data_IF_451330176824
#
_entry.id   IF_451330176824
#
_cell.length_a   1.000
_cell.length_b   1.000
_cell.length_c   1.000
_cell.angle_alpha   90.00
_cell.angle_beta   90.00
_cell.angle_gamma   90.00
#
_symmetry.space_group_name_H-M   'P 1'
#
loop_
_entity.id
_entity.type
_entity.pdbx_description
1 polymer ?
#
# COMPACT_ATOMS: atom_id res chain seq x y z
N UNK A 1 12.18 4.55 -8.95
CA UNK A 1 11.75 4.75 -7.84
C UNK A 1 11.32 3.67 -7.37
N UNK A 2 10.75 3.84 -6.07
CA UNK A 2 10.17 2.37 -5.07
C UNK A 2 8.54 2.82 -4.59
N UNK A 3 7.45 2.60 -4.88
CA UNK A 3 7.48 0.96 -5.56
C UNK A 3 8.09 1.35 -7.15
N UNK A 4 8.36 0.68 -7.92
CA UNK A 4 8.71 0.48 -9.72
C UNK A 4 7.05 1.04 -10.16
N UNK A 5 7.82 1.52 -11.08
CA UNK A 5 5.83 1.75 -12.13
C UNK A 5 5.85 0.14 -12.51
N UNK A 6 4.65 0.12 -12.66
CA UNK A 6 4.26 -1.12 -13.68
C UNK A 6 4.08 -1.30 -15.30
N UNK A 7 4.62 -1.97 -15.77
CA UNK A 7 4.43 -2.09 -16.80
C UNK A 7 2.91 -2.84 -17.82
N UNK A 8 2.02 -3.31 -16.75
CA UNK A 8 0.79 -3.31 -17.35
C UNK A 8 0.34 -1.61 -17.62
N UNK A 9 0.20 -1.80 -18.86
CA UNK A 9 -0.49 -0.47 -18.96
C UNK A 9 -2.31 -0.34 -18.36
N UNK A 10 -2.72 -0.99 -18.20
CA UNK A 10 -4.29 -1.19 -17.29
C UNK A 10 -3.55 -0.74 -16.16
N UNK A 11 -2.70 -0.61 -15.38
CA UNK A 11 -2.20 -0.20 -14.21
C UNK A 11 -2.73 1.84 -14.21
N UNK A 12 -2.67 2.55 -14.46
CA UNK A 12 -2.83 3.89 -14.64
C UNK A 12 -3.97 4.17 -14.74
N UNK A 13 -5.04 3.76 -15.62
CA UNK A 13 -6.86 3.83 -15.61
C UNK A 13 -7.27 3.13 -14.45
N UNK A 14 -6.76 2.11 -13.84
CA UNK A 14 -7.20 1.17 -12.93
C UNK A 14 -6.83 1.99 -11.75
N UNK A 15 -5.86 2.43 -11.21
CA UNK A 15 -5.30 3.59 -9.95
C UNK A 15 -6.29 4.78 -9.99
N UNK A 16 -6.63 5.48 -11.47
CA UNK A 16 -7.49 6.35 -11.29
C UNK A 16 -9.06 6.10 -11.10
N UNK A 17 -9.39 5.17 -11.75
CA UNK A 17 -10.66 3.95 -10.93
C UNK A 17 -10.91 4.46 -9.97
N UNK A 18 -9.66 3.68 -8.81
CA UNK A 18 -9.81 3.63 -7.39
C UNK A 18 -9.40 4.90 -6.63
N UNK A 19 -8.86 6.19 -7.40
CA UNK A 19 -9.52 7.67 -6.90
C UNK A 19 -10.55 8.17 -7.02
N UNK A 20 -11.35 7.65 -8.44
CA UNK A 20 -12.36 8.14 -8.32
C UNK A 20 -13.74 7.33 -7.32
N UNK A 21 -13.48 6.42 -7.38
CA UNK A 21 -14.72 5.31 -6.14
C UNK A 21 -14.19 5.41 -4.88
N UNK A 22 -13.24 6.46 -4.63
CA UNK A 22 -12.49 6.47 -2.85
C UNK A 22 -11.65 5.52 -2.32
N UNK A 23 -11.21 4.40 -2.95
CA UNK A 23 -10.41 3.45 -2.46
C UNK A 23 -9.07 3.97 -2.19
N UNK A 24 -8.48 4.64 -3.20
CA UNK A 24 -7.47 5.80 -3.19
C UNK A 24 -7.83 7.46 -2.85
N UNK A 25 -7.77 7.69 -1.70
CA UNK A 25 -7.91 9.41 -1.65
C UNK A 25 -7.11 10.64 -1.37
N UNK A 26 -5.73 10.60 -1.87
CA UNK A 26 -5.10 11.93 -2.21
C UNK A 26 -4.12 11.30 -2.83
N UNK A 27 -3.57 12.61 -3.40
CA UNK A 27 -1.78 12.09 -4.95
C UNK A 27 -1.35 12.99 -4.49
N UNK A 28 -0.11 12.82 -4.52
CA UNK A 28 1.44 13.03 -4.26
C UNK A 28 2.01 12.43 -5.32
N UNK A 29 3.39 13.23 -5.67
CA UNK A 29 4.60 13.17 -6.83
C UNK A 29 5.59 12.35 -6.27
N UNK A 30 6.06 12.31 -4.96
CA UNK A 30 6.95 11.50 -4.38
C UNK A 30 8.62 11.90 -5.11
N UNK A 31 7.96 13.50 -5.15
CA UNK A 31 9.08 13.93 -6.34
C UNK A 31 10.61 14.11 -5.46
N UNK A 32 11.01 13.65 -6.24
CA UNK A 32 12.56 13.48 -5.52
C UNK A 32 13.76 12.90 -7.44
N UNK A 33 14.46 14.05 -6.93
CA UNK A 33 14.90 14.05 -9.16
C UNK A 33 16.52 14.28 -8.93
N UNK A 34 17.22 13.54 -9.38
CA UNK A 34 17.73 13.28 -9.94
C UNK A 34 18.49 13.45 -11.66
N UNK A 35 19.43 14.63 -11.64
CA UNK A 35 19.71 14.26 -13.39
C UNK A 35 20.59 13.42 -13.69
N UNK A 36 20.12 13.20 -15.38
CA UNK A 36 20.88 12.09 -15.87
C UNK A 36 22.64 11.73 -15.97
N UNK A 37 23.48 12.54 -15.35
CA UNK A 37 24.47 11.94 -14.80
C UNK A 37 24.49 11.49 -13.43
N UNK A 38 23.87 11.45 -12.78
CA UNK A 38 23.45 11.47 -11.13
C UNK A 38 23.02 10.11 -11.34
N UNK A 39 22.18 9.56 -12.27
CA UNK A 39 21.38 8.31 -12.41
C UNK A 39 22.18 7.24 -13.05
N UNK A 40 23.23 7.62 -14.01
CA UNK A 40 24.34 7.11 -14.35
C UNK A 40 24.88 6.37 -13.45
N UNK A 41 25.48 6.88 -12.11
CA UNK A 41 25.82 6.10 -10.91
C UNK A 41 25.69 4.24 -11.34
N UNK A 42 24.61 3.84 -11.82
CA UNK A 42 23.82 2.73 -11.40
C UNK A 42 23.72 2.31 -12.72
N UNK A 43 24.54 2.45 -14.11
CA UNK A 43 24.69 2.40 -15.40
C UNK A 43 25.12 1.02 -15.65
N UNK A 44 25.63 0.28 -14.83
CA UNK A 44 26.30 -1.20 -14.43
C UNK A 44 25.90 -2.15 -13.62
N UNK A 45 24.92 -1.21 -12.96
CA UNK A 45 24.15 -2.31 -11.64
C UNK A 45 23.11 -0.88 -11.12
N UNK A 46 21.74 -1.72 -11.73
CA UNK A 46 20.79 -0.84 -11.33
C UNK A 46 20.16 -0.35 -9.47
N UNK A 47 20.91 -1.27 -8.91
CA UNK A 47 20.87 -1.29 -7.32
C UNK A 47 21.66 0.14 -6.85
N UNK A 48 22.23 0.77 -7.89
CA UNK A 48 22.87 1.95 -7.47
C UNK A 48 22.33 2.76 -7.84
N UNK A 49 21.25 2.73 -8.92
CA UNK A 49 20.44 4.09 -9.83
C UNK A 49 19.97 4.60 -8.58
N UNK A 50 19.74 6.00 -7.89
CA UNK A 50 19.40 6.77 -7.01
C UNK A 50 18.08 7.05 -7.61
N UNK A 51 16.90 6.57 -6.23
CA UNK A 51 15.34 6.00 -6.68
C UNK A 51 14.81 7.64 -6.36
N UNK A 52 13.87 7.42 -7.66
CA UNK A 52 13.27 8.99 -7.50
C UNK A 52 12.76 9.24 -8.57
N UNK A 53 11.51 10.50 -9.08
CA UNK A 53 11.40 10.94 -10.35
C UNK A 53 10.97 12.10 -10.05
N UNK A 54 10.51 13.20 -10.89
CA UNK A 54 9.91 14.06 -10.94
C UNK A 54 7.99 14.30 -11.18
N UNK A 55 7.28 15.38 -11.22
CA UNK A 55 5.88 15.48 -10.74
C UNK A 55 5.95 16.26 -10.09
N UNK A 56 6.07 17.47 -9.45
CA UNK A 56 5.76 18.31 -8.47
C UNK A 56 4.74 18.99 -9.11
N UNK A 57 5.29 19.68 -10.71
CA UNK A 57 4.89 20.91 -11.11
C UNK A 57 3.72 20.19 -12.25
N UNK A 58 3.67 18.66 -12.80
CA UNK A 58 3.26 18.21 -13.71
C UNK A 58 1.44 17.12 -12.80
N UNK A 59 1.73 17.40 -11.82
CA UNK A 59 0.63 16.33 -10.79
C UNK A 59 -0.39 16.78 -10.98
N UNK A 60 -1.04 18.30 -11.16
CA UNK A 60 -2.54 18.98 -11.40
C UNK A 60 -2.68 18.54 -12.73
N UNK A 61 -1.70 19.35 -13.63
CA UNK A 61 -2.45 19.34 -15.27
C UNK A 61 -2.89 17.37 -15.57
N UNK A 62 -1.74 16.61 -15.22
CA UNK A 62 -1.69 14.80 -15.52
C UNK A 62 -2.89 14.50 -14.68
N UNK A 63 -3.57 14.66 -13.30
CA UNK A 63 -4.61 14.38 -13.00
C UNK A 63 -6.05 14.97 -13.49
N UNK A 64 -5.67 16.15 -14.04
CA UNK A 64 -6.84 16.42 -14.89
C UNK A 64 -7.07 15.84 -15.71
N UNK A 65 -5.64 16.15 -16.79
CA UNK A 65 -6.07 15.02 -18.11
C UNK A 65 -6.32 13.90 -18.19
N UNK A 66 -6.30 13.40 -17.33
CA UNK A 66 -5.98 11.27 -16.96
C UNK A 66 -7.57 10.90 -16.23
N UNK A 67 -8.13 12.21 -15.23
CA UNK A 67 -9.58 12.26 -14.57
C UNK A 67 -10.66 12.50 -15.14
N UNK A 68 -10.45 14.47 -15.12
CA UNK A 68 -11.69 15.04 -15.47
C UNK A 68 -12.02 14.89 -16.82
N UNK A 69 -11.15 15.10 -17.87
CA UNK A 69 -10.92 14.98 -19.10
C UNK A 69 -11.72 13.61 -19.52
N UNK A 70 -11.26 12.40 -19.16
CA UNK A 70 -11.26 11.17 -19.40
C UNK A 70 -12.98 10.95 -18.34
N UNK A 71 -13.61 11.35 -18.00
CA UNK A 71 -15.02 11.36 -17.15
C UNK A 71 -15.17 10.29 -15.75
N UNK A 72 -13.76 10.15 -15.46
CA UNK A 72 -13.80 9.17 -14.12
C UNK A 72 -13.30 10.21 -13.00
N UNK A 73 -12.89 11.42 -12.88
CA UNK A 73 -13.25 12.06 -11.75
C UNK A 73 -14.18 14.11 -12.64
N UNK A 74 -15.25 14.01 -11.59
CA UNK A 74 -16.08 15.31 -11.86
C UNK A 74 -14.99 16.41 -10.82
N UNK A 75 -14.98 17.43 -11.31
CA UNK A 75 -13.95 19.00 -11.10
C UNK A 75 -14.34 18.82 -9.15
N UNK A 76 -15.00 18.80 -8.77
CA UNK A 76 -15.29 18.17 -7.10
C UNK A 76 -14.19 17.32 -6.50
N UNK A 77 -14.34 16.26 -7.37
CA UNK A 77 -13.45 14.97 -6.74
C UNK A 77 -11.97 15.24 -7.60
N UNK A 78 -11.82 16.20 -8.54
CA UNK A 78 -10.32 16.87 -8.35
C UNK A 78 -10.21 17.53 -7.39
N UNK A 79 -10.58 18.36 -6.85
CA UNK A 79 -10.08 19.29 -5.89
C UNK A 79 -10.07 18.42 -4.32
N UNK A 80 -10.65 17.61 -4.29
CA UNK A 80 -10.93 16.75 -2.88
C UNK A 80 -9.20 15.83 -2.98
N UNK A 81 -9.61 15.26 -4.22
CA UNK A 81 -7.85 14.02 -3.93
C UNK A 81 -6.82 14.79 -4.28
N UNK A 82 -7.23 15.96 -4.75
CA UNK A 82 -5.11 16.76 -4.77
C UNK A 82 -5.21 17.86 -3.91
N UNK A 83 -5.98 18.11 -2.87
CA UNK A 83 -6.05 19.32 -2.11
C UNK A 83 -6.85 18.72 -0.68
N UNK A 84 -8.00 19.01 -0.75
CA UNK A 84 -9.65 18.82 0.98
C UNK A 84 -8.95 18.04 1.51
N UNK A 85 -8.56 16.21 0.61
CA UNK A 85 -8.49 14.94 1.44
C UNK A 85 -6.82 15.09 2.18
N UNK A 86 -6.32 15.76 1.92
CA UNK A 86 -4.57 16.10 2.12
C UNK A 86 -5.07 16.73 3.50
N UNK A 87 -5.76 17.80 3.02
CA UNK A 87 -5.56 18.72 4.45
C UNK A 87 -6.99 18.12 5.63
N UNK A 88 -7.70 16.78 5.04
CA UNK A 88 -8.57 16.82 6.41
C UNK A 88 -7.11 15.52 7.24
N UNK A 89 -6.68 14.83 6.27
CA UNK A 89 -5.23 13.75 6.90
C UNK A 89 -4.71 14.61 8.15
N UNK A 90 -3.87 15.92 7.39
CA UNK A 90 -2.62 16.28 8.41
C UNK A 90 -3.51 17.30 8.73
N UNK A 91 -4.61 17.30 9.52
CA UNK A 91 -5.16 18.41 10.20
C UNK A 91 -5.11 19.39 9.70
N UNK A 92 -5.25 20.09 8.94
CA UNK A 92 -4.80 21.18 8.22
C UNK A 92 -6.69 21.49 7.44
N UNK A 93 -7.52 21.41 7.72
CA UNK A 93 -9.20 21.97 6.87
C UNK A 93 -9.53 22.33 8.33
N UNK A 94 -10.20 23.09 7.91
CA UNK A 94 -10.96 23.87 6.82
C UNK A 94 -9.88 25.10 6.40
N UNK A 95 -8.68 25.10 7.09
CA UNK A 95 -7.20 26.31 6.77
C UNK A 95 -7.04 26.08 5.39
N UNK A 96 -6.30 24.69 4.97
CA UNK A 96 -6.36 24.58 3.71
C UNK A 96 -7.15 23.57 2.90
N UNK A 97 -7.00 23.78 1.14
CA UNK A 97 -7.95 22.57 0.75
C UNK A 97 -9.61 22.96 0.70
N UNK A 98 -9.85 24.58 1.01
CA UNK A 98 -11.68 24.94 0.79
C UNK A 98 -11.63 26.34 0.50
N UNK A 99 -12.01 27.11 -0.24
CA UNK A 99 -12.27 28.04 -0.54
C UNK A 99 -13.60 28.50 0.51
N UNK A 100 -13.35 29.12 1.43
CA UNK A 100 -14.14 29.78 2.50
C UNK A 100 -13.37 30.75 3.05
N UNK A 101 -14.58 31.61 4.02
CA UNK A 101 -14.14 32.57 4.39
C UNK A 101 -13.49 32.10 6.07
N UNK A 102 -12.12 32.21 6.45
CA UNK A 102 -11.26 32.25 7.36
C UNK A 102 -10.52 30.74 6.88
N UNK A 103 -10.37 30.56 5.41
CA UNK A 103 -9.37 29.79 4.88
C UNK A 103 -7.79 30.85 4.44
N UNK A 104 -6.91 29.79 4.51
CA UNK A 104 -5.82 30.65 3.67
C UNK A 104 -6.04 31.21 2.26
N UNK A 105 -5.93 32.06 2.15
CA UNK A 105 -5.57 32.47 0.50
C UNK A 105 -4.62 31.72 -0.88
N UNK A 106 -4.87 30.59 -0.22
CA UNK A 106 -3.93 29.80 -1.35
C UNK A 106 -4.80 28.86 -2.29
N UNK A 107 -5.25 29.95 -3.65
CA UNK A 107 -5.98 29.11 -4.77
C UNK A 107 -4.85 29.45 -6.03
N UNK A 108 -5.74 29.11 -6.98
CA UNK A 108 -5.48 28.59 -8.32
C UNK A 108 -6.68 28.65 -8.86
N UNK A 109 -6.22 29.47 -9.41
CA UNK A 109 -6.89 29.98 -11.31
C UNK A 109 -6.85 29.23 -12.31
N UNK A 110 -7.25 28.19 -12.23
CA UNK A 110 -7.37 27.00 -13.48
C UNK A 110 -8.54 27.31 -14.62
N UNK A 111 -7.69 27.37 -15.67
CA UNK A 111 -8.19 27.44 -17.11
C UNK A 111 -7.93 25.86 -17.65
N UNK A 112 -9.63 25.43 -17.83
CA UNK A 112 -9.73 23.92 -18.43
C UNK A 112 -9.12 24.00 -19.91
N UNK A 113 -9.36 25.13 -20.82
CA UNK A 113 -9.23 24.75 -21.86
C UNK A 113 -7.74 25.05 -22.69
N UNK A 114 -7.02 25.73 -21.45
CA UNK A 114 -5.45 25.61 -21.67
C UNK A 114 -4.73 24.17 -22.15
N UNK A 115 -3.82 24.71 -23.05
CA UNK A 115 -2.66 23.67 -23.10
C UNK A 115 -1.55 23.86 -23.04
N UNK A 116 -0.90 22.52 -22.63
CA UNK A 116 0.80 22.30 -22.80
C UNK A 116 1.11 21.31 -23.21
N UNK A 117 2.57 21.31 -24.25
CA UNK A 117 2.81 20.32 -23.89
C UNK A 117 4.12 19.75 -23.10
N UNK A 118 4.51 19.01 -22.38
CA UNK A 118 5.21 18.71 -21.31
C UNK A 118 6.01 18.44 -21.92
N UNK A 119 7.45 19.16 -21.91
CA UNK A 119 9.06 18.93 -22.03
C UNK A 119 9.55 19.41 -20.57
N UNK A 120 11.01 18.42 -20.27
CA UNK A 120 11.94 19.22 -19.68
C UNK A 120 12.47 20.51 -20.35
N UNK A 121 12.68 21.04 -21.36
CA UNK A 121 12.80 22.26 -21.78
C UNK A 121 12.16 23.49 -21.19
N UNK A 122 10.85 23.11 -20.81
CA UNK A 122 10.06 23.94 -20.50
C UNK A 122 9.26 24.18 -19.38
N UNK A 123 10.05 23.32 -18.41
CA UNK A 123 9.22 22.93 -17.15
C UNK A 123 10.13 23.67 -15.95
N UNK A 124 9.58 24.22 -14.72
CA UNK A 124 10.40 24.75 -13.51
C UNK A 124 11.53 24.12 -13.22
N UNK A 125 11.32 22.94 -13.26
CA UNK A 125 12.33 21.88 -12.60
C UNK A 125 13.52 21.63 -12.72
N UNK A 126 14.46 21.45 -11.45
CA UNK A 126 15.96 21.29 -11.82
C UNK A 126 16.36 20.59 -12.58
N UNK A 127 15.43 19.32 -12.51
CA UNK A 127 15.75 18.30 -13.45
C UNK A 127 15.94 18.22 -15.14
N UNK A 128 17.10 17.82 -15.38
CA UNK A 128 17.42 17.39 -16.77
C UNK A 128 16.29 16.54 -17.82
N UNK A 129 15.36 16.51 -16.93
CA UNK A 129 14.37 15.18 -17.78
C UNK A 129 13.30 15.50 -17.10
N UNK A 130 11.70 15.12 -17.70
CA UNK A 130 10.45 14.52 -17.63
C UNK A 130 10.37 13.30 -18.14
N UNK A 131 9.17 12.84 -16.62
CA UNK A 131 8.97 11.40 -17.37
C UNK A 131 7.22 11.48 -18.26
N UNK A 132 7.12 12.74 -18.45
CA UNK A 132 5.83 12.61 -19.01
C UNK A 132 5.93 13.70 -20.11
N UNK A 133 7.56 13.65 -20.51
CA UNK A 133 8.11 14.30 -22.15
C UNK A 133 6.80 13.90 -23.04
N UNK A 134 6.90 15.00 -23.91
CA UNK A 134 5.89 15.31 -25.24
C UNK A 134 4.29 14.89 -24.41
N UNK A 135 3.88 14.98 -23.34
CA UNK A 135 2.74 14.37 -23.54
C UNK A 135 1.68 15.82 -23.34
N UNK A 136 0.41 15.81 -23.93
CA UNK A 136 -0.18 17.05 -24.11
C UNK A 136 -1.35 17.11 -22.98
N UNK A 137 -0.83 18.04 -22.13
CA UNK A 137 -2.27 18.89 -20.99
C UNK A 137 -2.87 19.53 -21.62
N UNK A 138 -4.37 19.61 -21.43
CA UNK A 138 -5.11 20.38 -21.27
C UNK A 138 -5.93 20.74 -19.62
N UNK A 139 -6.20 21.76 -19.26
CA UNK A 139 -6.42 22.15 -17.80
C UNK A 139 -5.03 22.59 -17.44
N UNK A 140 -4.53 24.34 -16.99
CA UNK A 140 -3.79 24.43 -16.51
C UNK A 140 -3.81 25.73 -15.43
N UNK A 141 -3.37 25.85 -14.51
CA UNK A 141 -2.84 26.78 -13.49
C UNK A 141 -2.25 28.05 -14.43
N UNK A 142 -3.28 29.28 -14.54
CA UNK A 142 -2.99 30.12 -15.01
C UNK A 142 -2.25 31.15 -13.86
N UNK A 143 -2.73 30.99 -12.89
CA UNK A 143 -2.70 32.02 -11.95
C UNK A 143 -2.53 31.30 -10.48
N UNK A 144 -1.48 31.37 -9.45
CA UNK A 144 -1.51 30.52 -8.27
C UNK A 144 -1.28 32.08 -7.39
N UNK A 145 -2.14 31.85 -6.08
CA UNK A 145 -2.15 33.23 -5.37
C UNK A 145 -1.39 31.75 -3.91
N UNK A 146 -0.83 32.41 -3.05
CA UNK A 146 -0.46 31.87 -2.14
C UNK A 146 0.04 32.73 -0.85
N UNK A 147 -1.01 32.33 0.66
CA UNK A 147 -1.14 33.80 1.57
C UNK A 147 -1.15 34.87 1.14
N UNK A 148 -2.42 34.82 -0.19
CA UNK A 148 -3.49 35.87 -0.79
C UNK A 148 -2.17 36.96 -1.32
N UNK A 149 -0.76 36.49 -1.74
CA UNK A 149 -0.57 37.21 -3.09
C UNK A 149 -0.12 36.39 -4.34
N UNK A 150 0.00 37.48 -5.53
CA UNK A 150 -0.02 36.23 -6.54
C UNK A 150 1.90 35.69 -6.71
N UNK A 151 1.67 34.29 -6.58
CA UNK A 151 3.00 33.61 -6.78
C UNK A 151 3.60 33.05 -8.01
N UNK A 152 2.65 32.92 -9.02
CA UNK A 152 2.47 32.73 -10.55
C UNK A 152 1.68 33.17 -11.39
N UNK A 153 1.64 34.17 -12.39
CA UNK A 153 1.11 34.51 -13.45
C UNK A 153 1.29 34.26 -14.77
N UNK A 154 0.43 34.02 -15.78
CA UNK A 154 0.87 33.75 -16.95
C UNK A 154 2.18 33.21 -17.56
N UNK A 155 2.53 32.39 -16.72
CA UNK A 155 3.98 32.16 -17.46
C UNK A 155 5.36 32.53 -16.49
N UNK A 156 4.78 33.53 -15.63
CA UNK A 156 6.42 33.98 -14.65
C UNK A 156 5.86 33.81 -12.91
N UNK A 157 7.14 33.85 -12.38
CA UNK A 157 7.44 33.46 -10.94
C UNK A 157 7.33 34.77 -10.41
N UNK A 158 6.71 34.76 -9.87
CA UNK A 158 6.60 36.00 -8.81
C UNK A 158 6.94 35.37 -7.01
N UNK A 159 8.02 34.85 -6.78
CA UNK A 159 8.38 34.48 -5.38
C UNK A 159 9.27 34.72 -4.95
N UNK A 160 9.19 35.03 -3.49
CA UNK A 160 10.66 35.35 -2.20
C UNK A 160 10.67 33.76 -1.83
N UNK A 161 12.31 33.61 -1.52
CA UNK A 161 12.96 32.77 -0.70
C UNK A 161 12.61 33.09 -0.19
N UNK A 162 11.85 32.04 0.93
CA UNK A 162 11.18 32.11 2.12
C UNK A 162 9.96 33.09 2.77
N UNK A 163 9.31 33.01 1.81
CA UNK A 163 8.23 33.41 1.42
C UNK A 163 6.96 32.20 2.24
N UNK A 164 7.32 31.44 2.34
CA UNK A 164 6.59 30.01 2.37
C UNK A 164 6.55 29.82 4.39
N UNK A 165 5.47 29.52 4.65
CA UNK A 165 5.69 29.08 6.41
C UNK A 165 5.33 27.86 6.63
N UNK A 166 6.01 27.49 7.96
CA UNK A 166 6.21 26.31 8.67
C UNK A 166 4.11 25.88 9.32
N UNK A 167 3.40 24.90 8.49
CA UNK A 167 2.13 24.24 9.73
C UNK A 167 2.59 23.40 10.37
N UNK A 168 2.06 24.18 10.91
CA UNK A 168 2.15 23.06 12.53
C UNK A 168 0.64 22.27 12.63
N UNK A 169 0.46 21.33 12.61
CA UNK A 169 -0.61 20.01 12.34
C UNK A 169 -0.38 19.27 13.49
N UNK A 170 -1.57 19.76 14.34
CA UNK A 170 -1.88 18.98 15.87
C UNK A 170 -2.18 17.57 15.42
N UNK A 171 -1.99 17.03 16.40
CA UNK A 171 -1.93 15.65 16.69
C UNK A 171 -3.63 15.06 16.35
N UNK A 172 -4.22 13.64 16.00
CA UNK A 172 -5.48 13.06 16.89
C UNK A 172 -6.38 13.99 15.83
N UNK A 173 -5.90 14.36 14.08
CA UNK A 173 -7.15 14.66 13.62
C UNK A 173 -8.53 14.05 13.49
N UNK A 174 -9.47 14.58 13.79
CA UNK A 174 -11.21 14.14 13.38
C UNK A 174 -10.94 12.87 12.75
N UNK A 175 -10.84 13.43 11.47
CA UNK A 175 -11.19 12.79 10.37
C UNK A 175 -10.37 11.39 10.11
N UNK A 176 -9.55 10.73 10.85
CA UNK A 176 -8.74 9.91 10.85
C UNK A 176 -9.40 9.18 11.82
N UNK A 177 -8.93 9.53 13.30
CA UNK A 177 -9.35 9.36 14.62
C UNK A 177 -10.99 9.34 15.25
N UNK A 178 -11.71 9.76 15.02
CA UNK A 178 -12.95 9.99 15.55
C UNK A 178 -13.54 8.51 15.36
N UNK A 179 -13.56 7.41 14.46
CA UNK A 179 -13.64 6.46 13.98
C UNK A 179 -13.05 5.10 14.81
N UNK A 180 -12.16 5.75 15.11
CA UNK A 180 -10.83 4.89 15.94
C UNK A 180 -11.31 5.01 17.53
N UNK A 181 -11.50 5.89 17.74
CA UNK A 181 -11.86 6.18 19.08
C UNK A 181 -13.31 5.80 19.48
N UNK A 182 -14.06 5.56 18.57
CA UNK A 182 -15.42 4.99 18.91
C UNK A 182 -15.18 3.35 18.51
N UNK A 183 -14.42 3.29 18.04
CA UNK A 183 -14.34 1.14 17.81
C UNK A 183 -13.46 0.76 18.61
N UNK A 184 -12.34 1.60 19.32
CA UNK A 184 -11.16 1.24 20.69
C UNK A 184 -12.91 1.29 22.14
N UNK A 185 -13.81 2.48 22.16
CA UNK A 185 -14.93 2.25 23.25
C UNK A 185 -15.55 1.19 23.15
N UNK A 186 -16.00 0.78 21.83
CA UNK A 186 -16.91 -0.71 21.62
C UNK A 186 -16.20 -1.69 21.95
N UNK A 187 -14.74 -1.49 21.80
CA UNK A 187 -14.03 -2.84 21.80
C UNK A 187 -13.95 -2.63 23.61
N UNK A 188 -13.92 -2.02 24.19
CA UNK A 188 -13.37 -2.16 25.45
C UNK A 188 -14.99 -2.15 26.43
N UNK A 189 -15.89 -2.31 25.20
CA UNK A 189 -17.22 -2.56 26.21
C UNK A 189 -17.63 -3.87 26.24
N UNK A 190 -17.59 -4.45 24.36
CA UNK A 190 -17.61 -5.93 24.17
C UNK A 190 -16.67 -6.82 24.89
N UNK A 191 -15.56 -6.41 25.11
CA UNK A 191 -14.53 -7.12 25.94
C UNK A 191 -14.70 -7.47 27.60
N UNK A 192 -15.66 -6.23 28.12
CA UNK A 192 -16.11 -6.28 29.69
C UNK A 192 -17.43 -7.73 29.36
N UNK A 193 -18.11 -7.40 28.40
CA UNK A 193 -19.10 -8.79 28.18
C UNK A 193 -18.64 -9.83 27.60
N UNK A 194 -17.34 -10.49 27.28
CA UNK A 194 -17.50 -11.78 26.68
C UNK A 194 -16.31 -12.59 27.34
N UNK A 195 -15.99 -12.46 28.75
CA UNK A 195 -15.37 -14.05 29.23
C UNK A 195 -16.56 -15.05 29.16
N UNK A 196 -16.26 -16.06 28.72
CA UNK A 196 -17.35 -17.06 28.96
C UNK A 196 -16.75 -17.87 30.39
N UNK A 197 -17.83 -17.65 31.09
CA UNK A 197 -17.53 -17.85 32.39
C UNK A 197 -17.40 -19.37 32.49
N UNK A 198 -16.42 -19.72 33.15
CA UNK A 198 -16.59 -21.30 33.68
C UNK A 198 -15.15 -21.98 34.16
N UNK A 199 -16.45 -23.21 35.24
CA UNK A 199 -15.36 -23.59 36.14
C UNK A 199 -13.90 -23.59 35.59
N UNK A 200 -12.98 -23.97 36.78
CA UNK A 200 -11.48 -23.89 36.25
C UNK A 200 -11.57 -25.59 36.20
N UNK A 201 -11.25 -25.90 34.91
CA UNK A 201 -10.92 -27.09 34.67
C UNK A 201 -10.11 -28.48 35.54
N UNK A 202 -11.02 -29.24 35.76
CA UNK A 202 -10.58 -30.12 37.17
C UNK A 202 -10.55 -31.54 36.92
N UNK A 203 -11.14 -31.40 35.53
CA UNK A 203 -10.55 -33.27 34.70
C UNK A 203 -9.16 -33.57 34.59
N UNK A 204 -8.85 -34.42 34.31
CA UNK A 204 -7.37 -35.28 34.17
C UNK A 204 -6.75 -34.34 32.94
N UNK A 205 -5.72 -33.50 33.16
CA UNK A 205 -4.35 -33.53 32.36
C UNK A 205 -3.86 -34.93 31.63
N UNK A 206 -3.79 -35.17 30.47
CA UNK A 206 -2.80 -36.28 29.87
C UNK A 206 -1.14 -35.65 30.30
N UNK A 207 -0.73 -36.88 30.88
CA UNK A 207 0.84 -36.49 31.25
C UNK A 207 1.46 -37.22 30.04
N UNK A 208 1.53 -36.19 29.11
CA UNK A 208 2.73 -36.71 27.83
C UNK A 208 4.28 -37.13 28.07
N UNK A 209 4.69 -36.86 29.51
CA UNK A 209 6.08 -37.31 29.78
C UNK A 209 6.06 -39.02 29.67
N UNK A 210 5.13 -39.53 30.46
CA UNK A 210 4.84 -41.03 30.46
C UNK A 210 4.39 -41.68 29.43
N UNK A 211 4.28 -41.02 28.01
CA UNK A 211 4.06 -41.73 26.89
C UNK A 211 5.58 -41.50 26.09
N UNK A 212 5.93 -40.56 26.73
CA UNK A 212 7.49 -40.40 26.05
C UNK A 212 8.73 -40.94 26.13
N UNK A 213 8.31 -41.88 27.65
CA UNK A 213 8.66 -42.56 28.86
C UNK A 213 9.44 -43.76 28.08
N UNK A 214 7.77 -44.61 27.26
CA UNK A 214 7.54 -45.94 27.15
C UNK A 214 8.42 -45.78 25.73
N UNK A 215 8.44 -45.36 24.12
CA UNK A 215 8.89 -45.91 23.21
C UNK A 215 10.43 -46.16 23.13
N UNK A 216 10.97 -46.43 24.46
CA UNK A 216 12.54 -47.13 24.99
C UNK A 216 12.42 -48.31 25.32
N UNK A 217 11.57 -49.16 24.73
CA UNK A 217 11.45 -50.65 25.57
C UNK A 217 10.88 -51.68 24.45
N UNK A 218 10.33 -51.09 22.82
CA UNK A 218 9.84 -52.18 22.52
C UNK A 218 9.83 -51.42 21.04
N UNK A 219 11.16 -50.36 20.37
CA UNK A 219 11.48 -50.38 19.12
C UNK A 219 12.00 -51.43 18.27
N UNK A 220 11.28 -51.80 17.07
CA UNK A 220 12.04 -52.93 16.35
C UNK A 220 13.40 -51.95 16.43
N UNK A 221 14.96 -52.92 16.59
CA UNK A 221 16.04 -52.44 16.25
C UNK A 221 15.89 -51.85 14.99
N UNK A 222 16.00 -50.42 14.36
CA UNK A 222 16.36 -50.36 13.25
C UNK A 222 17.91 -49.87 13.59
N UNK A 223 18.41 -49.89 12.75
CA UNK A 223 20.14 -49.93 12.15
C UNK A 223 20.85 -48.92 12.90
N UNK A 224 21.89 -48.98 13.40
CA UNK A 224 22.82 -47.87 14.17
C UNK A 224 22.92 -47.00 12.94
N UNK A 225 22.71 -45.85 12.68
CA UNK A 225 23.39 -44.91 12.30
C UNK A 225 23.91 -43.48 13.09
N UNK A 226 25.08 -43.89 13.79
CA UNK A 226 25.42 -42.46 14.30
C UNK A 226 25.31 -41.20 13.82
N UNK A 227 24.61 -40.15 14.39
CA UNK A 227 24.93 -38.68 14.17
C UNK A 227 25.56 -38.01 15.10
N UNK A 228 26.67 -37.09 14.66
CA UNK A 228 27.04 -36.43 15.70
C UNK A 228 26.73 -35.45 16.59
N UNK A 229 26.62 -34.98 17.53
CA UNK A 229 25.28 -34.19 18.34
C UNK A 229 26.45 -32.64 18.08
N UNK A 230 25.33 -31.64 17.80
CA UNK A 230 25.34 -30.15 17.89
C UNK A 230 23.63 -29.16 17.12
N UNK A 231 23.23 -29.25 18.09
CA UNK A 231 22.12 -27.73 17.90
C UNK A 231 20.58 -27.92 17.87
N UNK A 232 19.91 -27.04 19.05
CA UNK A 232 18.78 -26.80 19.02
C UNK A 232 17.69 -26.94 17.79
N UNK A 233 16.40 -27.63 18.09
CA UNK A 233 15.89 -28.20 16.66
C UNK A 233 16.09 -27.37 15.28
N UNK A 234 16.41 -28.19 14.33
CA UNK A 234 16.23 -27.88 13.13
C UNK A 234 14.91 -29.01 12.39
N UNK A 235 13.98 -28.88 12.34
CA UNK A 235 12.86 -29.27 11.38
C UNK A 235 13.81 -29.57 9.94
N UNK A 236 14.08 -30.81 9.34
CA UNK A 236 14.83 -30.41 8.25
C UNK A 236 13.44 -29.86 7.17
N UNK A 237 13.72 -29.01 6.34
CA UNK A 237 12.44 -28.35 5.40
C UNK A 237 12.32 -29.68 4.40
N UNK A 238 10.87 -29.92 4.43
CA UNK A 238 10.07 -30.65 3.25
C UNK A 238 10.88 -30.65 2.10
N UNK A 239 10.70 -31.96 1.15
CA UNK A 239 11.09 -31.76 -0.03
C UNK A 239 11.10 -30.53 -1.09
N UNK A 240 10.37 -29.47 -0.86
CA UNK A 240 9.85 -28.14 -1.57
C UNK A 240 10.65 -27.16 -0.62
N UNK A 241 11.67 -26.88 0.43
CA UNK A 241 12.48 -26.42 0.88
C UNK A 241 11.77 -24.98 1.57
N UNK A 242 10.38 -25.45 1.88
CA UNK A 242 9.62 -24.12 3.11
C UNK A 242 8.63 -24.56 3.53
N UNK A 243 8.48 -24.50 4.57
CA UNK A 243 6.97 -24.62 6.04
C UNK A 243 5.78 -24.98 4.57
N UNK A 244 5.36 -25.73 4.28
CA UNK A 244 3.84 -26.08 4.62
C UNK A 244 2.97 -26.46 5.40
N UNK A 245 1.98 -25.65 5.83
CA UNK A 245 0.74 -26.17 6.77
C UNK A 245 -0.14 -27.26 6.70
N UNK A 246 -0.23 -27.69 5.46
CA UNK A 246 -0.83 -29.03 4.95
C UNK A 246 -0.34 -30.26 4.68
N UNK A 247 1.15 -30.06 5.29
CA UNK A 247 1.83 -31.48 5.11
C UNK A 247 1.76 -32.06 6.59
N UNK A 248 0.77 -32.84 7.09
CA UNK A 248 0.91 -33.44 8.34
C UNK A 248 2.17 -34.67 8.42
N UNK A 249 2.85 -34.16 9.62
CA UNK A 249 4.10 -35.15 9.90
C UNK A 249 3.28 -36.53 10.49
N UNK A 250 2.29 -36.92 10.70
CA UNK A 250 1.41 -38.09 11.10
C UNK A 250 1.77 -38.92 10.24
N UNK A 251 2.72 -40.25 11.00
CA UNK A 251 3.06 -41.49 10.46
C UNK A 251 2.42 -42.42 11.73
N UNK A 252 1.40 -43.07 11.71
CA UNK A 252 0.98 -44.27 12.14
C UNK A 252 1.98 -45.20 11.99
N UNK A 253 2.98 -45.56 13.10
CA UNK A 253 4.08 -46.59 12.97
C UNK A 253 3.07 -47.90 13.34
N UNK A 254 2.90 -48.95 12.34
CA UNK A 254 2.55 -49.87 13.15
C UNK A 254 1.27 -50.99 11.95
N UNK A 255 1.14 -51.99 11.92
CA UNK A 255 -0.20 -52.41 10.74
C UNK A 255 -1.47 -51.98 11.88
N UNK A 256 -1.94 -51.41 10.60
CA UNK A 256 -3.63 -51.26 10.59
C UNK A 256 -4.57 -52.07 10.54
N UNK A 257 -5.33 -51.89 11.31
CA UNK A 257 -6.61 -53.37 10.97
C UNK A 257 -7.06 -53.06 9.81
N UNK A 258 -7.08 -52.71 9.04
CA UNK A 258 -7.30 -51.48 7.53
C UNK A 258 -6.55 -52.10 6.43
N UNK A 259 -5.14 -52.13 6.90
CA UNK A 259 -4.73 -52.11 5.91
C UNK A 259 -4.64 -53.01 4.41
N UNK A 260 -5.57 -54.47 5.25
CA UNK A 260 -5.75 -55.13 3.89
C UNK A 260 -6.53 -54.79 2.62
N UNK A 261 -6.88 -53.64 3.66
CA UNK A 261 -8.20 -53.18 2.31
C UNK A 261 -7.74 -52.09 1.70
N UNK A 262 -8.07 -52.13 0.22
CA UNK A 262 -7.90 -51.10 -0.96
C UNK A 262 -8.47 -49.97 -0.36
N UNK A 263 -8.03 -48.85 0.08
CA UNK A 263 -8.40 -47.38 0.07
C UNK A 263 -9.08 -46.81 -1.19
N UNK A 264 -9.90 -46.72 -1.37
CA UNK A 264 -10.42 -45.54 -2.31
C UNK A 264 -9.96 -44.25 -2.27
N UNK A 265 -8.99 -43.73 -2.20
CA UNK A 265 -8.98 -42.03 -2.10
C UNK A 265 -9.61 -41.45 -2.95
N UNK A 266 -10.31 -40.68 -2.66
CA UNK A 266 -11.12 -39.51 -4.11
C UNK A 266 -10.02 -38.52 -3.71
N UNK A 267 -9.02 -37.75 -4.49
CA UNK A 267 -8.33 -37.14 -4.74
C UNK A 267 -9.31 -35.96 -5.31
N UNK A 268 -9.81 -34.72 -4.33
CA UNK A 268 -10.85 -33.80 -4.52
C UNK A 268 -9.68 -32.47 -5.41
N UNK A 269 -9.73 -32.89 -6.69
CA UNK A 269 -9.25 -31.50 -7.37
C UNK A 269 -10.54 -31.08 -7.45
N UNK A 270 -10.88 -30.19 -6.79
CA UNK A 270 -11.27 -28.55 -6.61
C UNK A 270 -12.41 -29.30 -5.44
N UNK A 271 -12.24 -27.78 -4.26
CA UNK A 271 -13.07 -27.89 -3.27
C UNK A 271 -14.49 -27.12 -3.51
N UNK A 272 -15.40 -27.64 -3.10
CA UNK A 272 -16.52 -26.67 -3.32
C UNK A 272 -16.75 -24.76 -2.85
N UNK A 273 -16.44 -24.42 -3.86
CA UNK A 273 -16.68 -22.75 -3.79
C UNK A 273 -15.70 -22.12 -4.57
N UNK A 274 -14.89 -22.63 -5.87
CA UNK A 274 -13.49 -21.85 -6.13
C UNK A 274 -14.23 -22.25 -8.15
N UNK A 275 -14.98 -21.72 -8.61
CA UNK A 275 -14.81 -21.24 -9.86
C UNK A 275 -15.64 -19.89 -10.12
N UNK A 276 -15.51 -18.83 -10.06
CA UNK A 276 -16.33 -17.66 -10.46
C UNK A 276 -15.44 -17.49 -11.99
N UNK A 277 -16.25 -18.05 -13.00
CA UNK A 277 -15.82 -17.30 -14.47
C UNK A 277 -17.02 -16.62 -14.64
N UNK A 278 -16.61 -15.46 -14.82
CA UNK A 278 -18.02 -14.32 -15.34
C UNK A 278 -17.68 -14.06 -16.62
N UNK A 279 -18.60 -14.36 -17.65
CA UNK A 279 -18.34 -13.90 -18.93
C UNK A 279 -20.41 -13.68 -19.12
N UNK A 280 -20.47 -12.38 -18.71
CA UNK A 280 -21.50 -10.92 -18.89
C UNK A 280 -20.83 -9.56 -19.17
#
# INVERSE_FOLDING_TARGET
MSPPLRDDSTTGPYLMDCLANGTLSTTASDHCTFNGNQKALGKDDFRKIPHGVNGIEDRLPIIWAKGVETGKLDINQFVAVTSTNAARIFNMYPKKGRIAVGSDADCLIWDSEATKTISASTHHQACDFNIFETFQCRGLPIVTIVDGKIAYEYGELHVVQGSGKYIETGCFTDYVYQKLTKREQLRAEILKQQTVERELYTGDVVDLTKSLSNESKTSPKHANHELPAAGFHNRPATRAGARNLFDSSFMLSGEQWDDGSVRKTTRVQQPPGGQSKGLW
#
